data_IF_605812034721
#
_entry.id   IF_605812034721
#
_cell.length_a   1.000
_cell.length_b   1.000
_cell.length_c   1.000
_cell.angle_alpha   90.00
_cell.angle_beta   90.00
_cell.angle_gamma   90.00
#
_symmetry.space_group_name_H-M   'P 1'
#
loop_
_entity.id
_entity.type
_entity.pdbx_description
1 polymer ?
#
# COMPACT_ATOMS: atom_id res chain seq x y z
N UNK A 1 -26.88 1.05 -4.26
CA UNK A 1 -27.50 -0.33 -4.29
C UNK A 1 -26.51 -0.75 -2.77
N UNK A 2 -27.36 -1.57 -2.03
CA UNK A 2 -26.89 -2.88 -0.94
C UNK A 2 -26.35 -4.55 -2.22
N UNK A 3 -25.79 -4.75 -1.15
CA UNK A 3 -25.49 -6.02 -1.76
C UNK A 3 -26.32 -7.37 -1.22
N UNK A 4 -27.56 -6.96 -0.42
CA UNK A 4 -28.60 -8.04 -0.54
C UNK A 4 -29.33 -7.41 -1.67
N UNK A 5 -29.88 -6.17 -1.86
CA UNK A 5 -30.80 -5.98 -3.05
C UNK A 5 -29.66 -6.24 -4.39
N UNK A 6 -28.56 -6.04 -4.96
CA UNK A 6 -27.57 -7.04 -5.54
C UNK A 6 -28.30 -8.15 -5.69
N UNK A 7 -27.90 -8.86 -4.71
CA UNK A 7 -27.73 -10.53 -4.70
C UNK A 7 -29.17 -10.96 -5.24
N UNK A 8 -30.45 -9.98 -4.94
CA UNK A 8 -31.96 -10.43 -5.43
C UNK A 8 -32.08 -10.38 -6.60
N UNK A 9 -31.36 -9.07 -7.41
CA UNK A 9 -31.29 -8.65 -8.31
C UNK A 9 -30.45 -9.74 -9.56
N UNK A 10 -29.14 -10.62 -8.98
CA UNK A 10 -28.61 -11.25 -9.50
C UNK A 10 -29.25 -13.14 -9.49
N UNK A 11 -30.09 -13.45 -8.40
CA UNK A 11 -31.09 -14.14 -8.00
C UNK A 11 -32.14 -14.04 -9.19
N UNK A 12 -32.92 -13.12 -9.58
CA UNK A 12 -34.02 -12.96 -10.14
C UNK A 12 -34.01 -13.17 -11.73
N UNK A 13 -32.26 -13.32 -12.23
CA UNK A 13 -31.98 -13.53 -13.41
C UNK A 13 -31.60 -15.26 -13.72
N UNK A 14 -31.79 -15.83 -12.41
CA UNK A 14 -31.70 -17.34 -12.53
C UNK A 14 -30.70 -17.55 -12.67
N UNK A 15 -30.36 -18.88 -12.94
CA UNK A 15 -28.78 -19.93 -13.00
C UNK A 15 -28.02 -19.31 -14.55
N UNK A 16 -27.13 -18.48 -14.00
CA UNK A 16 -26.70 -17.88 -14.96
C UNK A 16 -25.27 -18.71 -15.32
N UNK A 17 -24.86 -19.38 -16.40
CA UNK A 17 -23.33 -19.43 -17.37
C UNK A 17 -22.64 -18.71 -16.34
N UNK A 18 -20.91 -19.20 -15.83
CA UNK A 18 -20.00 -18.35 -15.05
C UNK A 18 -19.70 -17.04 -15.46
N UNK A 19 -19.57 -16.88 -17.18
CA UNK A 19 -19.09 -15.85 -17.75
C UNK A 19 -19.96 -14.67 -17.40
N UNK A 20 -21.80 -14.81 -17.53
CA UNK A 20 -22.66 -14.10 -17.45
C UNK A 20 -22.58 -13.21 -16.42
N UNK A 21 -22.50 -14.60 -15.21
CA UNK A 21 -22.53 -14.29 -13.43
C UNK A 21 -21.19 -12.96 -13.47
N UNK A 22 -19.90 -13.21 -13.79
CA UNK A 22 -19.15 -12.50 -13.52
C UNK A 22 -19.05 -11.28 -14.28
N UNK A 23 -19.65 -11.08 -15.37
CA UNK A 23 -20.44 -10.07 -16.35
C UNK A 23 -21.24 -8.91 -15.76
N UNK A 24 -21.88 -9.65 -14.76
CA UNK A 24 -23.00 -9.23 -14.08
C UNK A 24 -22.44 -8.42 -13.18
N UNK A 25 -21.97 -9.50 -11.62
CA UNK A 25 -20.88 -8.58 -11.11
C UNK A 25 -20.12 -7.48 -11.44
N UNK A 26 -19.35 -8.07 -12.26
CA UNK A 26 -18.53 -6.07 -12.85
C UNK A 26 -19.55 -4.83 -13.02
N UNK A 27 -20.63 -5.07 -13.69
CA UNK A 27 -21.25 -3.94 -13.96
C UNK A 27 -21.56 -3.18 -12.55
N UNK A 28 -22.04 -4.27 -11.43
CA UNK A 28 -23.17 -3.82 -10.30
C UNK A 28 -21.75 -3.33 -9.09
N UNK A 29 -20.64 -3.87 -8.98
CA UNK A 29 -19.89 -3.62 -8.44
C UNK A 29 -19.22 -2.31 -7.82
N UNK A 30 -19.40 -1.30 -9.28
CA UNK A 30 -19.62 0.51 -9.01
C UNK A 30 -20.53 1.11 -8.41
N UNK A 31 -21.62 0.57 -8.25
CA UNK A 31 -22.83 1.18 -7.77
C UNK A 31 -22.90 0.32 -6.16
N UNK A 32 -22.21 0.03 -6.25
CA UNK A 32 -22.67 -0.37 -4.39
C UNK A 32 -21.97 0.90 -3.32
N UNK A 33 -22.77 0.70 -2.26
CA UNK A 33 -22.76 2.04 -1.60
C UNK A 33 -21.34 2.18 -0.24
N UNK A 34 -21.06 1.11 -0.34
CA UNK A 34 -19.66 0.45 0.20
C UNK A 34 -18.54 -0.23 -0.15
N UNK A 35 -17.35 -0.50 0.09
CA UNK A 35 -16.11 -1.53 -0.10
C UNK A 35 -17.10 -2.63 0.76
N UNK A 36 -17.41 -2.78 2.08
CA UNK A 36 -18.15 -4.06 3.05
C UNK A 36 -19.33 -4.50 1.77
N UNK A 37 -20.09 -4.11 1.51
CA UNK A 37 -21.56 -4.38 0.61
C UNK A 37 -20.45 -5.06 -0.85
N UNK A 38 -20.11 -4.48 -1.64
CA UNK A 38 -19.08 -4.72 -2.83
C UNK A 38 -18.07 -6.07 -2.20
N UNK A 39 -17.34 -6.23 -0.95
CA UNK A 39 -16.82 -7.74 -0.68
C UNK A 39 -17.72 -8.36 -0.30
N UNK A 40 -19.67 -8.13 0.22
CA UNK A 40 -20.22 -9.43 0.03
C UNK A 40 -20.90 -9.84 -0.29
N UNK A 41 -21.09 -9.22 -1.86
CA UNK A 41 -21.53 -9.32 -3.35
C UNK A 41 -20.67 -10.23 -3.49
N UNK A 42 -19.63 -10.10 -3.90
CA UNK A 42 -18.07 -10.97 -4.29
C UNK A 42 -18.47 -12.25 -3.87
N UNK A 43 -18.02 -12.62 -2.13
CA UNK A 43 -17.80 -13.40 -1.69
C UNK A 43 -19.09 -14.42 -1.53
N UNK A 44 -20.25 -13.69 -1.98
CA UNK A 44 -21.61 -14.49 -1.64
C UNK A 44 -22.21 -14.98 -2.95
N UNK A 45 -21.77 -14.75 -4.01
CA UNK A 45 -22.38 -14.22 -5.75
C UNK A 45 -21.16 -15.54 -6.39
N UNK A 46 -19.92 -15.36 -6.01
CA UNK A 46 -18.77 -15.70 -6.99
C UNK A 46 -18.30 -16.71 -5.96
N UNK A 47 -18.07 -17.60 -7.01
CA UNK A 47 -17.22 -19.07 -6.51
C UNK A 47 -15.38 -18.08 -6.73
N UNK A 48 -14.33 -18.98 -5.97
CA UNK A 48 -12.76 -18.65 -6.00
C UNK A 48 -12.65 -18.51 -7.41
N UNK A 49 -12.83 -19.08 -8.44
CA UNK A 49 -12.38 -19.30 -10.21
C UNK A 49 -13.16 -18.23 -10.80
N UNK A 50 -14.58 -17.91 -10.28
CA UNK A 50 -15.25 -16.54 -10.79
C UNK A 50 -14.69 -14.96 -10.13
N UNK A 51 -14.12 -15.10 -9.03
CA UNK A 51 -13.68 -14.03 -8.12
C UNK A 51 -12.13 -13.80 -9.26
N UNK A 52 -11.44 -14.80 -9.49
CA UNK A 52 -9.82 -14.77 -10.58
C UNK A 52 -10.83 -13.83 -11.88
N UNK A 53 -11.73 -14.67 -12.39
CA UNK A 53 -11.95 -13.99 -14.02
C UNK A 53 -12.50 -12.49 -13.97
N UNK A 54 -13.66 -12.28 -12.46
CA UNK A 54 -13.85 -10.83 -12.26
C UNK A 54 -12.78 -10.31 -12.10
N UNK A 55 -11.47 -10.35 -11.29
CA UNK A 55 -10.86 -9.27 -11.53
C UNK A 55 -9.54 -9.24 -12.79
N UNK A 56 -9.82 -10.38 -13.72
CA UNK A 56 -8.89 -10.52 -14.64
C UNK A 56 -9.55 -9.37 -15.73
N UNK A 57 -11.18 -9.21 -15.66
CA UNK A 57 -12.07 -8.02 -16.03
C UNK A 57 -11.95 -7.11 -15.87
N UNK A 58 -11.85 -6.87 -14.48
CA UNK A 58 -11.64 -5.22 -13.87
C UNK A 58 -10.61 -4.77 -13.72
N UNK A 59 -9.57 -5.45 -14.00
CA UNK A 59 -8.11 -4.95 -14.15
C UNK A 59 -7.85 -4.07 -12.75
N UNK A 60 -7.02 -2.55 -13.19
CA UNK A 60 -6.73 -2.21 -11.63
C UNK A 60 -8.19 -1.36 -11.35
N UNK A 61 -9.34 -1.27 -11.85
CA UNK A 61 -10.52 -1.19 -11.07
C UNK A 61 -10.84 -2.06 -9.65
N UNK A 62 -10.52 -3.14 -10.14
CA UNK A 62 -10.76 -4.27 -8.71
C UNK A 62 -10.19 -3.87 -7.79
N UNK A 63 -9.42 -3.36 -7.80
CA UNK A 63 -8.63 -2.94 -6.22
C UNK A 63 -9.28 -1.93 -5.29
N UNK A 64 -9.57 -0.94 -5.80
CA UNK A 64 -10.55 -0.10 -5.56
C UNK A 64 -11.97 -0.07 -4.92
N UNK A 65 -12.52 -0.82 -5.72
CA UNK A 65 -13.91 -1.29 -5.44
C UNK A 65 -13.90 -2.25 -4.39
N UNK A 66 -12.78 -2.69 -3.59
CA UNK A 66 -12.53 -4.13 -2.33
C UNK A 66 -12.07 -3.34 -1.90
N UNK A 67 -11.81 -2.02 -1.44
CA UNK A 67 -11.05 -1.47 -0.51
C UNK A 67 -9.44 -1.77 -0.23
N UNK A 68 -9.11 -2.23 -1.67
CA UNK A 68 -7.14 -2.45 -1.26
C UNK A 68 -6.68 -1.70 -2.50
N UNK A 69 -6.98 -0.58 -2.41
CA UNK A 69 -6.06 0.84 -2.78
C UNK A 69 -4.63 0.85 -2.81
N UNK A 70 -4.06 0.23 -1.89
CA UNK A 70 -2.56 0.26 -1.64
C UNK A 70 -1.82 -0.54 -2.86
N UNK A 71 -1.38 0.10 -3.64
CA UNK A 71 -0.02 -0.58 -5.23
C UNK A 71 0.00 -0.34 -6.01
N UNK A 72 1.48 -0.27 -6.45
CA UNK A 72 1.37 0.19 -8.08
C UNK A 72 0.45 -0.05 -9.09
N UNK A 73 -0.16 0.89 -9.92
CA UNK A 73 -0.94 1.46 -11.06
C UNK A 73 -0.01 1.74 -12.08
N UNK A 74 0.25 1.44 -13.18
CA UNK A 74 0.10 1.29 -14.60
C UNK A 74 -1.61 1.18 -15.54
N UNK A 75 -2.14 2.55 -15.78
CA UNK A 75 -3.30 2.56 -16.34
C UNK A 75 -3.32 3.41 -17.68
N UNK A 76 -3.71 2.85 -18.64
CA UNK A 76 -3.83 3.83 -20.08
C UNK A 76 -5.10 4.38 -19.86
N UNK A 77 -4.80 5.90 -20.12
CA UNK A 77 -6.33 6.30 -19.80
C UNK A 77 -6.83 6.79 -20.75
N UNK A 78 -6.62 5.73 -22.05
CA UNK A 78 -7.43 5.79 -23.66
C UNK A 78 -8.56 4.41 -23.22
N UNK A 79 -8.21 3.54 -21.72
CA UNK A 79 -9.36 2.97 -21.61
C UNK A 79 -10.22 3.34 -20.38
N UNK A 80 -11.43 3.08 -21.23
CA UNK A 80 -12.74 3.53 -20.07
C UNK A 80 -12.47 2.82 -18.23
N UNK A 81 -12.23 1.62 -18.58
CA UNK A 81 -12.33 1.12 -17.35
C UNK A 81 -10.85 1.13 -16.29
N UNK A 82 -9.81 2.36 -16.98
CA UNK A 82 -8.57 2.19 -16.21
C UNK A 82 -8.70 3.71 -15.74
N UNK A 83 -9.60 4.79 -16.36
CA UNK A 83 -10.33 5.66 -16.08
C UNK A 83 -10.91 6.01 -14.60
N UNK A 84 -11.93 4.48 -15.01
CA UNK A 84 -12.73 4.13 -13.59
C UNK A 84 -11.95 3.86 -12.53
N UNK A 85 -10.94 3.50 -12.81
CA UNK A 85 -10.03 2.54 -11.99
C UNK A 85 -9.21 4.13 -10.99
N UNK A 86 -8.93 4.63 -11.46
CA UNK A 86 -7.74 6.49 -11.18
C UNK A 86 -9.40 6.93 -10.72
N UNK A 87 -10.42 7.26 -11.26
CA UNK A 87 -11.84 7.92 -10.60
C UNK A 87 -12.12 7.68 -9.30
N UNK A 88 -11.80 5.96 -9.05
CA UNK A 88 -12.08 5.68 -7.79
C UNK A 88 -11.35 5.51 -6.79
N UNK A 89 -9.61 5.83 -6.92
CA UNK A 89 -8.53 5.87 -6.21
C UNK A 89 -8.94 7.58 -5.92
N UNK A 90 -8.86 8.48 -6.61
CA UNK A 90 -9.48 9.79 -6.41
C UNK A 90 -10.43 9.80 -5.01
N UNK A 91 -11.42 9.36 -5.01
CA UNK A 91 -12.39 8.88 -4.37
C UNK A 91 -12.52 8.94 -2.75
N UNK A 92 -11.25 7.47 -2.94
CA UNK A 92 -10.37 7.10 -1.94
C UNK A 92 -9.38 7.46 -1.05
N UNK A 93 -8.57 8.40 -1.76
CA UNK A 93 -7.60 9.49 -1.48
C UNK A 93 -8.76 10.73 -1.21
N UNK A 94 -9.17 11.13 -1.33
CA UNK A 94 -9.87 12.08 -1.38
C UNK A 94 -10.65 11.99 0.55
N UNK A 95 -10.96 11.02 0.85
CA UNK A 95 -11.32 10.16 2.05
C UNK A 95 -10.69 10.17 2.66
N UNK A 96 -9.33 9.17 2.38
CA UNK A 96 -7.94 9.71 3.55
C UNK A 96 -7.85 10.97 3.49
N UNK A 97 -7.75 11.67 2.90
CA UNK A 97 -7.20 12.76 3.18
C UNK A 97 -8.03 13.67 4.14
N UNK A 98 -8.88 13.56 3.58
CA UNK A 98 -9.93 14.55 4.87
C UNK A 98 -9.86 13.73 6.17
N UNK A 99 -9.92 12.49 6.07
CA UNK A 99 -9.58 12.02 7.54
C UNK A 99 -7.95 12.05 8.16
N UNK A 100 -6.89 12.20 6.95
CA UNK A 100 -5.57 12.45 7.56
C UNK A 100 -5.70 13.90 8.23
N UNK A 101 -6.21 14.84 7.65
CA UNK A 101 -6.21 16.46 7.83
C UNK A 101 -7.37 16.95 9.49
N UNK A 102 -7.98 16.14 9.02
CA UNK A 102 -8.76 16.06 10.70
C UNK A 102 -9.02 15.53 11.68
N UNK A 103 -8.63 14.27 11.71
CA UNK A 103 -9.06 13.21 12.56
C UNK A 103 -7.60 12.44 12.73
N UNK A 104 -7.01 12.53 12.34
CA UNK A 104 -5.58 11.68 12.59
C UNK A 104 -5.02 12.11 13.79
N UNK A 105 -4.89 13.32 14.17
CA UNK A 105 -3.69 13.71 14.98
C UNK A 105 -2.21 13.86 13.97
N UNK A 106 -2.08 13.35 13.37
CA UNK A 106 -0.64 13.41 12.89
C UNK A 106 -0.53 14.51 11.50
N UNK A 107 0.75 14.97 11.44
CA UNK A 107 1.02 16.05 10.43
C UNK A 107 1.25 15.28 8.70
N UNK A 108 0.99 16.03 7.90
CA UNK A 108 1.42 15.67 6.54
C UNK A 108 2.24 14.54 6.11
N UNK A 109 2.18 13.26 5.81
CA UNK A 109 3.24 12.43 4.99
C UNK A 109 3.27 12.26 3.64
N UNK A 110 2.32 12.59 3.09
CA UNK A 110 2.45 12.58 1.73
C UNK A 110 3.71 13.03 1.10
N UNK A 111 3.78 12.48 -0.14
CA UNK A 111 5.48 12.68 -0.94
C UNK A 111 5.81 14.86 -1.26
N UNK A 112 4.72 15.03 -1.53
CA UNK A 112 4.62 16.44 -2.12
C UNK A 112 4.36 17.75 -0.94
N UNK A 113 4.06 16.88 0.32
CA UNK A 113 2.71 17.78 1.14
C UNK A 113 1.69 18.48 0.91
N UNK A 114 0.56 17.45 0.22
CA UNK A 114 -0.43 18.01 -0.32
C UNK A 114 -1.53 17.20 0.59
N UNK A 115 -0.82 16.11 1.42
CA UNK A 115 -1.83 14.79 2.15
C UNK A 115 -2.48 13.67 0.97
N UNK A 116 -2.11 13.72 0.20
CA UNK A 116 -2.54 13.06 -0.90
C UNK A 116 -1.66 11.84 -1.02
N UNK A 117 -2.57 10.60 -0.88
CA UNK A 117 -1.30 9.45 -1.10
C UNK A 117 -0.64 8.92 -2.25
N UNK A 118 -1.10 9.35 -3.17
CA UNK A 118 -0.29 9.41 -4.45
C UNK A 118 1.22 9.33 -4.29
N UNK A 119 1.96 8.24 -4.92
CA UNK A 119 3.60 8.74 -4.63
C UNK A 119 4.14 8.29 -6.40
N UNK A 120 5.00 8.93 -6.80
CA UNK A 120 6.03 8.27 -7.47
C UNK A 120 5.29 8.21 -8.79
N UNK A 121 4.97 8.88 -9.06
CA UNK A 121 3.80 9.80 -10.39
C UNK A 121 4.63 10.03 -11.71
N UNK A 122 4.12 9.69 -12.86
CA UNK A 122 4.44 9.55 -14.02
C UNK A 122 3.33 9.84 -14.82
N UNK A 123 3.27 10.54 -15.47
CA UNK A 123 2.64 10.43 -17.10
C UNK A 123 3.43 10.60 -18.45
N UNK A 124 3.36 9.46 -19.02
CA UNK A 124 4.26 9.06 -20.59
C UNK A 124 5.34 9.07 -20.21
N UNK A 125 5.94 9.13 -18.91
CA UNK A 125 7.35 9.24 -18.76
C UNK A 125 7.83 10.11 -18.03
N UNK A 126 7.13 11.55 -17.76
CA UNK A 126 7.42 12.64 -17.18
C UNK A 126 6.87 12.96 -15.76
N UNK A 127 7.73 13.29 -14.93
CA UNK A 127 7.17 13.15 -13.30
C UNK A 127 5.82 14.50 -13.42
N UNK A 128 4.98 13.72 -12.65
CA UNK A 128 3.52 14.72 -13.04
C UNK A 128 3.37 14.78 -11.02
N UNK A 129 1.93 15.42 -10.57
CA UNK A 129 1.54 15.38 -9.28
C UNK A 129 -0.07 15.35 -9.56
N UNK A 130 -0.44 14.31 -9.12
CA UNK A 130 -2.08 13.91 -9.14
C UNK A 130 -2.77 14.82 -7.88
N UNK A 131 -2.93 15.98 -8.36
CA UNK A 131 -3.90 17.01 -7.68
C UNK A 131 -5.07 17.00 -7.48
N UNK A 132 -5.58 17.27 -6.97
CA UNK A 132 -7.74 17.57 -7.12
C UNK A 132 -7.63 18.40 -8.65
N UNK A 133 -7.11 19.19 -9.45
CA UNK A 133 -6.71 19.95 -10.68
C UNK A 133 -6.66 18.67 -11.48
N UNK A 134 -5.43 17.71 -11.51
CA UNK A 134 -5.69 16.97 -12.20
C UNK A 134 -6.28 15.80 -13.07
N UNK A 135 -7.41 15.64 -11.85
CA UNK A 135 -8.71 14.79 -11.59
C UNK A 135 -9.76 15.55 -12.37
N UNK A 136 -9.78 16.86 -12.31
CA UNK A 136 -10.79 17.82 -12.79
C UNK A 136 -10.36 18.07 -14.67
N UNK A 137 -9.04 17.87 -15.01
CA UNK A 137 -8.47 17.95 -16.07
C UNK A 137 -7.94 16.86 -16.96
N UNK A 138 -8.49 15.49 -15.96
CA UNK A 138 -8.24 14.23 -16.55
C UNK A 138 -7.73 14.04 -17.92
N UNK A 139 -6.93 13.50 -18.56
CA UNK A 139 -6.00 13.00 -20.15
C UNK A 139 -7.33 12.58 -20.15
N UNK A 140 -7.95 11.95 -21.50
CA UNK A 140 -8.64 10.89 -22.26
C UNK A 140 -7.86 9.51 -22.87
N UNK A 141 -6.35 10.24 -22.70
CA UNK A 141 -5.50 8.89 -23.55
C UNK A 141 -3.93 9.41 -22.60
N UNK A 142 -3.07 8.67 -22.34
CA UNK A 142 -1.73 8.46 -21.80
C UNK A 142 -1.40 7.33 -20.93
N UNK A 143 -0.56 7.05 -21.05
CA UNK A 143 0.35 6.08 -19.44
C UNK A 143 1.07 6.55 -18.41
N UNK A 144 -0.56 6.28 -17.46
CA UNK A 144 -0.34 6.91 -16.12
C UNK A 144 0.46 5.89 -15.24
N UNK A 145 1.78 6.08 -14.32
CA UNK A 145 2.40 5.33 -13.79
C UNK A 145 2.05 5.83 -12.49
N UNK A 146 2.07 4.99 -11.31
CA UNK A 146 2.03 5.68 -9.42
C UNK A 146 2.05 4.48 -8.86
N UNK A 147 2.81 4.87 -7.32
CA UNK A 147 2.23 4.48 -6.36
C UNK A 147 1.13 4.87 -5.39
N UNK A 148 0.31 3.84 -5.01
CA UNK A 148 -0.70 4.46 -3.90
C UNK A 148 -0.08 3.61 -2.72
N UNK A 149 -0.51 4.45 -1.61
CA UNK A 149 0.11 3.84 -0.57
C UNK A 149 -1.24 4.30 0.61
N UNK A 150 -1.78 3.35 0.65
CA UNK A 150 -3.18 4.11 1.91
C UNK A 150 -2.89 3.54 3.19
N UNK A 151 -2.85 5.33 4.01
CA UNK A 151 -2.67 5.58 5.31
C UNK A 151 -3.98 5.30 6.12
N UNK A 152 -4.96 3.98 5.85
CA UNK A 152 -6.08 4.14 6.71
C UNK A 152 -5.63 3.21 7.60
N UNK A 153 -6.14 2.80 8.69
CA UNK A 153 -5.69 2.48 9.64
C UNK A 153 -6.74 1.15 10.44
N UNK A 154 -6.89 -0.02 10.83
CA UNK A 154 -8.11 -0.38 11.82
C UNK A 154 -8.69 0.67 12.86
N UNK A 155 -9.88 0.18 12.81
CA UNK A 155 -11.02 0.90 13.71
C UNK A 155 -10.34 0.21 15.33
N UNK A 156 -10.38 1.18 16.42
CA UNK A 156 -9.93 0.24 17.90
C UNK A 156 -10.67 -0.31 18.04
N UNK A 157 -10.18 -1.63 18.69
CA UNK A 157 -10.34 -2.73 19.01
C UNK A 157 -11.16 -3.79 18.01
N UNK A 158 -10.51 -3.43 16.96
CA UNK A 158 -10.05 -4.47 16.27
C UNK A 158 -9.10 -5.80 16.14
N UNK A 159 -9.70 -6.64 16.27
CA UNK A 159 -9.26 -7.64 16.87
C UNK A 159 -8.07 -7.97 15.57
N UNK A 160 -7.00 -8.65 16.00
CA UNK A 160 -6.11 -9.11 15.25
C UNK A 160 -6.57 -10.63 14.41
N UNK A 161 -5.86 -10.82 13.41
CA UNK A 161 -5.90 -12.02 13.09
C UNK A 161 -5.41 -13.44 14.64
N UNK A 162 -6.24 -14.41 14.55
CA UNK A 162 -5.54 -15.32 14.97
C UNK A 162 -4.36 -16.34 14.36
N UNK A 163 -3.05 -16.85 15.14
CA UNK A 163 -2.20 -17.54 14.57
C UNK A 163 -2.91 -18.87 13.52
N UNK A 164 -3.93 -19.53 14.20
CA UNK A 164 -4.68 -20.77 13.57
C UNK A 164 -5.27 -19.82 12.21
N UNK A 165 -5.69 -19.06 11.95
CA UNK A 165 -6.44 -18.38 10.76
C UNK A 165 -5.31 -17.84 10.19
N UNK A 166 -4.00 -17.14 10.63
CA UNK A 166 -2.83 -16.75 9.92
C UNK A 166 -2.53 -18.30 9.08
N UNK A 167 -1.87 -19.54 10.09
CA UNK A 167 -1.67 -20.33 9.17
C UNK A 167 -2.21 -20.85 8.06
N UNK A 168 -3.76 -21.10 8.52
CA UNK A 168 -5.04 -21.50 7.28
C UNK A 168 -4.63 -20.26 6.09
N UNK A 169 -4.26 -19.05 6.14
CA UNK A 169 -3.96 -18.22 5.35
C UNK A 169 -3.01 -18.45 4.31
N UNK A 170 -1.73 -18.74 5.31
CA UNK A 170 -0.38 -18.66 4.69
C UNK A 170 -0.65 -20.38 3.86
N UNK A 171 -0.93 -21.77 4.05
CA UNK A 171 -1.35 -22.72 3.59
C UNK A 171 -2.35 -22.60 2.16
N UNK A 172 -3.72 -21.35 2.58
CA UNK A 172 -4.32 -21.25 1.56
C UNK A 172 -3.57 -20.74 0.44
N UNK A 173 -2.79 -19.45 0.86
CA UNK A 173 -2.11 -18.51 -0.29
C UNK A 173 -0.95 -19.92 -1.21
N UNK A 174 -0.20 -20.55 -0.53
CA UNK A 174 0.31 -21.73 -1.46
C UNK A 174 -0.21 -22.77 -2.07
N UNK A 175 -1.59 -23.18 -1.92
CA UNK A 175 -2.23 -23.83 -2.39
C UNK A 175 -2.76 -23.27 -3.70
N UNK A 176 -3.86 -22.20 -3.63
CA UNK A 176 -3.70 -21.73 -4.97
C UNK A 176 -3.06 -20.79 -5.39
N UNK A 177 -1.94 -20.76 -5.33
CA UNK A 177 -0.46 -20.01 -6.11
C UNK A 177 -0.10 -21.07 -6.89
N UNK A 178 -0.42 -22.31 -6.43
CA UNK A 178 -0.10 -23.78 -7.07
C UNK A 178 -0.77 -24.05 -7.94
N UNK A 179 -2.18 -23.52 -7.81
CA UNK A 179 -3.12 -23.74 -8.69
C UNK A 179 -3.10 -23.08 -10.03
N UNK A 180 -2.89 -21.49 -9.61
CA UNK A 180 -2.69 -20.33 -10.68
C UNK A 180 -1.39 -20.78 -11.61
N UNK A 181 -0.51 -21.24 -10.78
CA UNK A 181 0.64 -21.35 -11.79
C UNK A 181 0.82 -22.66 -12.81
N UNK A 182 -0.69 -23.72 -12.44
CA UNK A 182 -0.68 -24.46 -13.57
C UNK A 182 -1.90 -24.17 -14.26
N UNK A 183 -2.68 -22.99 -14.24
CA UNK A 183 -3.33 -22.96 -14.96
C UNK A 183 -3.47 -22.48 -16.25
N UNK A 184 -3.28 -23.04 -17.62
CA UNK A 184 -2.67 -22.42 -18.90
C UNK A 184 -3.34 -20.99 -19.10
N UNK A 185 -2.38 -20.29 -19.50
CA UNK A 185 -2.68 -18.95 -19.79
C UNK A 185 -3.88 -18.73 -20.78
N UNK A 186 -5.17 -18.21 -20.59
CA UNK A 186 -5.79 -17.82 -21.52
C UNK A 186 -5.57 -17.08 -22.74
N UNK A 187 -4.76 -16.22 -22.32
CA UNK A 187 -4.61 -14.98 -23.56
C UNK A 187 -3.54 -15.49 -24.02
N UNK A 188 -2.61 -16.77 -23.66
CA UNK A 188 -1.45 -17.51 -24.45
C UNK A 188 -2.04 -18.73 -25.54
N UNK A 189 -3.42 -18.87 -25.54
CA UNK A 189 -3.90 -19.53 -26.34
C UNK A 189 -3.24 -20.00 -27.60
N UNK A 190 -1.88 -20.86 -27.78
CA UNK A 190 -0.91 -21.23 -28.86
C UNK A 190 0.20 -21.28 -28.66
N UNK A 191 1.11 -20.79 -27.76
CA UNK A 191 2.46 -21.30 -27.01
C UNK A 191 2.34 -21.31 -25.66
N UNK A 192 3.04 -22.82 -25.72
CA UNK A 192 3.87 -23.67 -24.79
C UNK A 192 4.79 -23.41 -24.07
N UNK A 193 4.84 -21.53 -23.97
CA UNK A 193 5.84 -21.00 -23.17
C UNK A 193 5.87 -21.53 -21.86
N UNK A 194 7.29 -21.60 -21.51
CA UNK A 194 7.03 -22.12 -19.68
C UNK A 194 6.98 -20.89 -19.09
N UNK A 195 6.46 -20.18 -18.26
CA UNK A 195 6.10 -19.51 -17.32
C UNK A 195 7.46 -18.41 -17.27
N UNK A 196 7.54 -17.29 -17.57
CA UNK A 196 8.99 -16.59 -16.78
C UNK A 196 9.19 -16.54 -15.29
N UNK A 197 10.28 -16.34 -14.67
CA UNK A 197 10.30 -15.53 -13.38
C UNK A 197 9.28 -14.97 -12.79
N UNK A 198 9.34 -13.86 -13.64
CA UNK A 198 8.50 -12.91 -13.48
C UNK A 198 6.43 -12.55 -13.39
N UNK A 199 6.47 -13.76 -14.73
CA UNK A 199 4.62 -14.47 -14.43
C UNK A 199 4.69 -15.26 -13.19
N UNK A 200 5.68 -15.98 -12.71
CA UNK A 200 5.32 -16.82 -11.55
C UNK A 200 5.21 -15.92 -10.43
N UNK A 201 5.91 -14.88 -10.00
CA UNK A 201 6.04 -13.88 -8.96
C UNK A 201 4.51 -13.54 -9.09
N UNK A 202 4.30 -12.54 -10.42
CA UNK A 202 2.84 -11.73 -10.35
C UNK A 202 2.01 -12.71 -9.34
N UNK A 203 1.75 -14.30 -10.13
CA UNK A 203 0.69 -14.36 -9.50
C UNK A 203 0.46 -14.51 -7.95
N UNK A 204 2.19 -15.14 -7.18
CA UNK A 204 2.08 -14.81 -6.03
C UNK A 204 2.10 -13.44 -5.57
N UNK A 205 2.12 -12.58 -5.79
CA UNK A 205 2.07 -11.10 -5.72
C UNK A 205 0.55 -11.25 -5.96
N UNK A 206 0.06 -11.50 -6.53
CA UNK A 206 -1.81 -11.47 -6.47
C UNK A 206 -2.15 -12.35 -5.47
N UNK A 207 -2.10 -13.75 -5.52
CA UNK A 207 -2.70 -14.26 -4.36
C UNK A 207 -2.10 -13.90 -2.79
N UNK A 208 -0.81 -13.27 -2.48
CA UNK A 208 -0.97 -12.34 -0.95
C UNK A 208 -1.73 -11.06 -1.38
N UNK A 209 -2.05 -10.24 -2.27
CA UNK A 209 -2.82 -9.26 -2.18
C UNK A 209 -4.10 -9.81 -2.31
N UNK A 210 -4.99 -10.58 -2.82
CA UNK A 210 -6.51 -10.51 -2.88
C UNK A 210 -7.15 -11.64 -1.65
N UNK A 211 -5.79 -12.28 -0.55
CA UNK A 211 -7.08 -13.23 0.30
C UNK A 211 -7.02 -12.45 1.91
N UNK A 212 -7.65 -12.47 1.91
CA UNK A 212 -8.69 -12.08 2.79
C UNK A 212 -8.93 -10.33 3.16
N UNK A 213 -9.46 -9.92 2.11
CA UNK A 213 -10.17 -8.96 2.27
C UNK A 213 -10.06 -7.76 3.08
N UNK A 214 -10.12 -8.11 4.50
CA UNK A 214 -9.66 -6.90 5.63
C UNK A 214 -9.59 -7.66 6.88
N UNK A 215 -8.46 -8.53 7.16
CA UNK A 215 -8.32 -8.74 8.23
C UNK A 215 -6.50 -8.31 7.97
N UNK A 216 -6.62 -7.69 9.39
CA UNK A 216 -5.61 -7.22 10.12
C UNK A 216 -4.68 -8.23 10.67
N UNK A 217 -3.22 -7.79 10.26
CA UNK A 217 -2.10 -9.16 10.63
C UNK A 217 -1.57 -8.12 11.72
N UNK A 218 -2.22 -8.89 12.85
CA UNK A 218 -1.60 -8.90 14.25
C UNK A 218 -0.17 -8.00 14.60
N UNK A 219 0.47 -8.70 14.12
CA UNK A 219 2.04 -8.51 14.38
C UNK A 219 3.17 -7.90 13.46
N UNK A 220 3.98 -7.37 13.56
CA UNK A 220 5.10 -6.99 12.39
C UNK A 220 5.70 -8.62 12.17
N UNK A 221 5.60 -9.20 13.15
CA UNK A 221 6.37 -10.55 13.28
C UNK A 221 5.75 -11.82 12.05
N UNK A 222 4.46 -11.86 12.03
CA UNK A 222 3.91 -12.51 11.17
C UNK A 222 4.09 -11.71 9.44
N UNK A 223 4.20 -10.59 9.76
CA UNK A 223 3.96 -10.04 8.28
C UNK A 223 6.09 -10.14 8.12
N UNK A 224 6.53 -10.20 8.69
CA UNK A 224 8.11 -10.79 8.24
C UNK A 224 8.08 -12.17 7.81
N UNK A 225 7.61 -13.18 8.59
CA UNK A 225 7.75 -14.32 8.36
C UNK A 225 7.04 -14.60 6.38
N UNK A 226 5.91 -13.57 6.01
CA UNK A 226 5.61 -13.28 4.68
C UNK A 226 6.86 -13.03 3.79
N UNK A 227 7.20 -12.02 4.00
CA UNK A 227 8.33 -11.21 3.46
C UNK A 227 9.58 -11.98 3.67
N UNK A 228 9.94 -12.71 3.90
CA UNK A 228 10.94 -13.46 4.38
C UNK A 228 11.12 -14.40 3.01
N UNK A 229 9.60 -15.07 2.67
CA UNK A 229 9.42 -16.15 2.23
C UNK A 229 9.30 -15.48 0.22
N UNK A 230 9.67 -14.23 0.32
CA UNK A 230 9.17 -13.74 -0.78
C UNK A 230 10.51 -13.68 -1.69
N UNK A 231 10.61 -13.62 -3.05
CA UNK A 231 12.10 -13.66 -4.05
C UNK A 231 12.44 -12.02 -3.70
N UNK A 232 13.72 -11.92 -3.58
CA UNK A 232 14.32 -10.38 -4.12
C UNK A 232 14.46 -10.16 -5.76
N UNK A 233 14.53 -11.16 -6.39
CA UNK A 233 14.62 -10.46 -8.10
C UNK A 233 12.95 -10.23 -8.08
N UNK A 234 12.77 -9.20 -9.13
CA UNK A 234 11.74 -8.43 -9.17
C UNK A 234 10.80 -7.46 -8.19
N UNK A 235 11.54 -7.68 -7.31
CA UNK A 235 11.27 -6.41 -5.98
C UNK A 235 10.57 -7.35 -4.86
N UNK A 236 10.52 -8.42 -5.02
CA UNK A 236 9.29 -9.24 -4.65
C UNK A 236 9.28 -8.96 -2.83
N UNK A 237 10.04 -9.20 -2.38
CA UNK A 237 10.32 -8.56 -0.52
C UNK A 237 9.62 -7.20 -0.59
N UNK A 238 10.17 -5.89 -0.98
CA UNK A 238 9.76 -4.49 -1.11
C UNK A 238 8.32 -4.70 -1.65
N UNK A 239 7.81 -5.32 -2.69
CA UNK A 239 6.46 -5.31 -2.67
C UNK A 239 5.23 -5.52 -2.24
N UNK A 240 5.71 -6.84 -1.57
CA UNK A 240 5.12 -7.79 -0.13
C UNK A 240 5.35 -6.79 0.67
N UNK A 241 6.21 -5.82 0.96
CA UNK A 241 5.83 -5.06 2.55
C UNK A 241 4.86 -3.72 2.01
N UNK A 242 4.97 -3.40 1.16
CA UNK A 242 3.57 -2.54 0.67
C UNK A 242 2.80 -3.22 0.73
N UNK A 243 2.38 -4.36 0.40
CA UNK A 243 0.79 -4.92 0.14
C UNK A 243 0.44 -5.40 1.89
N UNK A 244 1.40 -5.40 2.36
CA UNK A 244 1.27 -5.77 4.31
C UNK A 244 1.34 -4.57 4.51
N UNK A 245 1.68 -3.70 4.61
CA UNK A 245 2.10 -2.42 5.44
C UNK A 245 0.64 -1.87 5.86
N UNK A 246 -0.64 -1.50 4.80
CA UNK A 246 -1.85 -0.87 5.21
C UNK A 246 -2.84 -1.84 5.85
N UNK A 247 -1.68 -3.07 6.39
CA UNK A 247 -2.40 -4.28 6.99
C UNK A 247 -2.12 -4.71 8.53
N UNK A 248 -1.17 -3.90 9.08
CA UNK A 248 -0.65 -4.14 10.27
C UNK A 248 -0.99 -3.30 11.28
N UNK A 249 -1.33 -3.87 12.07
CA UNK A 249 -1.76 -3.13 13.13
C UNK A 249 -0.90 -2.75 14.47
N UNK A 250 0.32 -2.87 14.61
CA UNK A 250 1.25 -2.92 15.41
C UNK A 250 2.69 -2.30 14.31
N UNK A 251 2.15 -1.28 13.48
CA UNK A 251 2.56 -0.49 12.29
C UNK A 251 4.05 0.35 12.74
N UNK A 252 4.30 0.51 14.67
CA UNK A 252 4.78 1.48 14.79
C UNK A 252 6.44 0.16 14.62
N UNK A 253 6.47 -0.98 14.65
CA UNK A 253 7.00 -2.38 14.68
C UNK A 253 7.49 -2.22 12.97
N UNK A 254 7.27 -1.76 12.41
CA UNK A 254 7.57 -2.00 10.91
C UNK A 254 9.00 -2.00 10.65
N UNK A 255 9.86 -1.15 11.40
CA UNK A 255 11.26 -0.92 11.51
C UNK A 255 11.82 -2.40 11.66
N UNK A 256 11.49 -3.28 11.97
CA UNK A 256 11.83 -4.32 12.35
C UNK A 256 11.90 -5.57 11.14
N UNK A 257 10.85 -5.03 10.34
CA UNK A 257 10.55 -5.67 8.62
C UNK A 257 11.86 -4.77 8.15
N UNK A 258 12.05 -3.91 7.69
CA UNK A 258 12.94 -3.13 7.36
C UNK A 258 14.45 -3.49 7.32
N UNK A 259 14.95 -3.36 8.34
CA UNK A 259 16.14 -3.77 9.11
C UNK A 259 16.42 -5.23 8.53
N UNK A 260 15.56 -6.18 8.40
CA UNK A 260 15.65 -7.62 7.87
C UNK A 260 15.81 -7.53 6.38
N UNK A 261 15.93 -6.48 5.52
CA UNK A 261 15.92 -6.05 4.14
C UNK A 261 17.78 -5.81 3.73
N UNK A 262 18.19 -6.21 2.39
CA UNK A 262 19.60 -5.68 2.45
C UNK A 262 19.11 -4.45 1.49
N UNK A 263 20.50 -3.46 1.84
CA UNK A 263 20.83 -2.60 1.39
C UNK A 263 19.64 -1.99 0.23
N UNK A 264 19.66 -2.24 -0.78
CA UNK A 264 18.79 -1.63 -2.06
C UNK A 264 17.76 -2.14 -1.76
N UNK A 265 17.32 -3.45 -1.12
CA UNK A 265 15.76 -3.74 -0.70
C UNK A 265 15.01 -2.49 0.23
N UNK A 266 16.34 -1.62 1.03
CA UNK A 266 15.73 -0.80 2.02
C UNK A 266 14.99 0.20 1.50
N UNK A 267 16.53 0.61 0.61
CA UNK A 267 16.25 1.80 -0.76
C UNK A 267 14.79 1.88 -1.40
N UNK A 268 14.76 0.89 -2.30
CA UNK A 268 12.99 0.40 -2.92
C UNK A 268 12.13 0.29 -1.88
N UNK A 269 11.83 -0.03 -0.97
CA UNK A 269 10.87 0.01 0.41
C UNK A 269 10.92 1.39 1.09
N UNK A 270 11.59 2.19 1.15
CA UNK A 270 11.64 3.64 1.52
C UNK A 270 10.85 4.34 0.69
N UNK A 271 11.18 4.48 -1.14
CA UNK A 271 10.63 4.83 -2.40
C UNK A 271 9.21 4.53 -2.61
N UNK A 272 9.52 3.19 -2.41
CA UNK A 272 7.29 3.06 -2.35
C UNK A 272 6.88 3.19 -0.84
N UNK A 273 7.34 3.28 0.18
CA UNK A 273 6.28 3.41 0.97
C UNK A 273 6.58 5.04 1.44
N UNK A 274 7.39 5.79 1.14
CA UNK A 274 7.94 7.03 2.07
C UNK A 274 8.52 6.55 2.96
N UNK A 275 9.01 7.60 3.31
CA UNK A 275 10.46 7.37 4.68
C UNK A 275 9.00 8.58 6.20
N UNK A 276 8.46 9.52 5.71
CA UNK A 276 7.65 9.86 6.62
C UNK A 276 6.40 8.82 7.14
N UNK A 277 6.32 7.49 6.22
CA UNK A 277 5.42 6.70 6.55
C UNK A 277 5.62 5.90 7.08
N UNK A 278 7.49 5.04 7.06
CA UNK A 278 7.71 4.15 7.59
C UNK A 278 8.60 4.43 9.11
N UNK A 279 9.33 5.47 8.87
CA UNK A 279 10.18 6.33 10.00
C UNK A 279 9.35 5.93 11.37
N UNK A 280 10.55 5.66 12.31
CA UNK A 280 9.97 5.66 13.71
C UNK A 280 10.41 6.55 15.00
N UNK A 281 10.41 7.41 15.11
CA UNK A 281 11.26 8.50 16.12
C UNK A 281 11.73 8.38 17.32
N UNK A 282 11.31 6.83 17.46
CA UNK A 282 11.59 6.68 18.71
C UNK A 282 12.75 5.16 18.88
N UNK A 283 12.98 4.73 17.72
CA UNK A 283 14.06 4.08 16.79
C UNK A 283 15.04 4.71 16.12
N UNK A 284 15.76 5.85 15.48
CA UNK A 284 16.01 6.48 15.35
C UNK A 284 17.27 5.78 14.47
N UNK A 285 17.86 4.63 15.13
CA UNK A 285 19.39 3.82 14.38
C UNK A 285 19.41 3.56 13.71
N UNK A 286 19.85 3.97 12.95
CA UNK A 286 19.95 3.54 11.37
C UNK A 286 21.31 4.41 10.62
N UNK A 287 21.38 3.44 9.50
CA UNK A 287 21.92 4.51 8.23
C UNK A 287 20.71 5.04 7.76
N UNK A 288 21.03 6.30 6.90
CA UNK A 288 19.29 7.19 5.80
C UNK A 288 20.03 7.82 4.78
N UNK A 289 20.11 7.35 3.70
CA UNK A 289 19.90 8.10 2.77
C UNK A 289 19.00 8.94 2.15
N UNK A 290 18.32 10.28 2.25
CA UNK A 290 17.84 11.08 1.57
C UNK A 290 17.96 11.59 0.12
N UNK A 291 17.05 11.84 -0.54
CA UNK A 291 16.93 12.78 -1.60
C UNK A 291 16.46 14.08 -1.43
N UNK A 292 17.25 14.87 -0.98
CA UNK A 292 16.73 16.06 -0.69
C UNK A 292 16.06 17.10 -1.94
N UNK A 293 16.14 16.43 -3.20
CA UNK A 293 15.18 16.88 -3.80
C UNK A 293 13.65 16.04 -3.66
N UNK A 294 13.80 15.43 -2.78
CA UNK A 294 12.59 15.32 -2.22
C UNK A 294 11.88 15.74 -1.17
N UNK A 295 10.17 16.33 -1.00
CA UNK A 295 9.84 17.05 -0.16
C UNK A 295 9.85 16.15 1.39
N UNK A 296 9.16 14.90 1.26
CA UNK A 296 8.80 14.29 2.50
C UNK A 296 10.31 13.94 2.82
N UNK A 297 11.09 13.54 2.34
CA UNK A 297 12.72 13.38 2.55
C UNK A 297 13.19 14.38 3.49
N UNK A 298 12.97 15.65 3.02
CA UNK A 298 13.49 17.07 3.81
C UNK A 298 12.67 16.92 4.97
N UNK A 299 11.43 16.88 5.23
CA UNK A 299 10.81 16.87 6.21
C UNK A 299 11.23 15.63 6.99
N UNK A 300 11.48 14.49 6.67
CA UNK A 300 12.21 13.44 7.48
C UNK A 300 14.04 13.88 8.32
N UNK A 301 14.54 14.39 7.27
CA UNK A 301 15.74 14.95 7.61
C UNK A 301 15.18 16.04 8.73
N UNK A 302 14.49 16.87 8.67
CA UNK A 302 14.28 17.93 9.94
C UNK A 302 13.87 17.21 11.28
N UNK A 303 13.38 15.89 11.25
CA UNK A 303 13.38 14.86 12.37
C UNK A 303 14.62 14.41 12.95
N UNK A 304 15.57 14.49 12.05
CA UNK A 304 16.77 13.99 13.04
C UNK A 304 17.43 15.20 13.32
N UNK A 305 17.68 16.55 12.43
CA UNK A 305 17.40 17.32 12.96
C UNK A 305 17.38 18.25 14.23
N UNK A 306 15.76 18.48 14.12
CA UNK A 306 15.07 18.28 15.65
C UNK A 306 15.65 17.50 16.74
N UNK A 307 16.12 15.74 16.86
CA UNK A 307 16.87 14.90 17.48
C UNK A 307 17.78 15.47 17.96
N UNK A 308 18.85 15.63 17.09
CA UNK A 308 20.36 16.10 17.22
C UNK A 308 20.39 17.22 18.05
N UNK A 309 20.02 18.27 17.40
CA UNK A 309 19.75 19.82 18.12
C UNK A 309 19.61 19.47 19.62
N UNK A 310 18.42 18.64 20.23
CA UNK A 310 17.56 18.46 21.57
C UNK A 310 18.24 17.58 22.10
N UNK A 311 18.92 16.69 21.59
CA UNK A 311 19.94 15.50 22.19
C UNK A 311 20.73 15.78 21.88
N UNK A 312 22.11 16.43 23.43
CA UNK A 312 22.76 17.08 23.10
C UNK A 312 23.96 16.81 22.19
N UNK A 313 24.04 17.92 20.99
CA UNK A 313 25.11 17.73 20.64
C UNK A 313 24.89 19.31 19.60
N UNK A 314 26.18 20.52 19.76
CA UNK A 314 26.19 21.92 19.38
C UNK A 314 25.61 22.13 18.18
N UNK A 315 24.26 21.89 18.01
CA UNK A 315 23.94 22.58 16.61
C UNK A 315 22.49 23.36 16.65
N UNK A 316 23.38 24.59 16.02
CA UNK A 316 22.27 25.80 15.92
C UNK A 316 22.02 25.91 14.32
N UNK A 317 20.95 25.25 14.32
CA UNK A 317 19.90 25.07 12.99
C UNK A 317 19.45 26.27 12.47
N UNK A 318 19.89 27.35 12.04
CA UNK A 318 19.08 28.54 11.58
C UNK A 318 18.52 28.36 10.25
N UNK A 319 18.77 27.33 9.23
CA UNK A 319 18.31 27.17 8.33
C UNK A 319 17.98 25.54 8.20
N UNK A 320 17.02 25.50 7.51
CA UNK A 320 16.78 24.08 7.03
C UNK A 320 17.56 23.24 5.71
N UNK A 321 17.19 21.68 5.82
CA UNK A 321 17.95 21.17 4.76
C UNK A 321 17.74 21.37 3.27
N UNK A 322 19.03 21.52 2.58
CA UNK A 322 19.12 22.11 1.18
C UNK A 322 17.81 21.33 0.35
N UNK A 323 17.68 21.77 -0.84
CA UNK A 323 16.63 21.71 -1.56
C UNK A 323 16.56 20.76 -2.60
N UNK A 324 18.25 20.18 -2.45
CA UNK A 324 18.37 19.06 -3.51
C UNK A 324 20.25 18.26 -3.19
N UNK A 325 20.00 17.56 -3.88
CA UNK A 325 21.17 16.63 -3.31
C UNK A 325 20.94 15.58 -2.67
N UNK A 326 21.89 14.53 -2.24
CA UNK A 326 21.64 13.62 -1.35
C UNK A 326 22.14 13.57 0.05
N UNK A 327 21.51 13.09 1.08
CA UNK A 327 21.82 13.64 2.71
C UNK A 327 22.29 11.85 2.94
N UNK A 328 23.03 11.83 3.08
CA UNK A 328 23.61 10.27 3.58
C UNK A 328 24.24 10.64 5.32
N UNK A 329 23.54 9.63 6.18
CA UNK A 329 24.39 10.19 7.67
C UNK A 329 23.94 8.39 8.13
N UNK A 330 24.38 8.45 9.37
CA UNK A 330 23.97 7.09 10.55
C UNK A 330 23.99 7.86 11.60
N UNK A 331 22.36 7.24 12.43
CA UNK A 331 22.30 8.32 13.65
C UNK A 331 22.52 6.84 14.11
N UNK A 332 22.74 7.32 15.70
CA UNK A 332 23.31 6.40 16.64
C UNK A 332 22.60 7.24 18.00
N UNK A 333 21.78 6.54 19.02
CA UNK A 333 21.31 7.20 20.43
C UNK A 333 22.09 6.61 21.08
N UNK A 334 23.16 5.65 20.90
CA UNK A 334 24.16 5.13 21.87
C UNK A 334 24.45 5.91 22.95
N UNK A 335 24.57 5.83 24.61
CA UNK A 335 24.85 6.31 25.62
C UNK A 335 26.25 6.28 25.79
N UNK A 336 26.88 5.29 25.02
CA UNK A 336 28.17 5.02 25.07
C UNK A 336 29.21 5.83 24.20
N UNK A 337 28.47 6.16 23.17
CA UNK A 337 28.79 7.63 21.88
C UNK A 337 28.55 9.07 22.16
N UNK A 338 28.21 9.19 23.67
CA UNK A 338 27.81 10.43 23.93
C UNK A 338 26.35 11.27 24.09
N UNK A 339 25.28 10.48 23.14
CA UNK A 339 24.12 10.36 22.72
C UNK A 339 23.64 10.55 24.27
N UNK A 340 22.15 11.74 25.06
CA UNK A 340 21.75 11.35 25.68
C UNK A 340 20.33 12.09 24.80
N UNK A 341 19.60 10.84 24.77
CA UNK A 341 18.21 10.51 23.94
C UNK A 341 17.30 11.19 24.82
N UNK A 342 16.23 11.84 24.48
CA UNK A 342 15.35 12.65 25.33
C UNK A 342 13.83 12.11 24.63
N UNK A 343 13.14 11.06 25.59
CA UNK A 343 11.98 10.46 25.03
C UNK A 343 10.62 11.62 25.62
N UNK A 344 10.98 12.67 25.94
CA UNK A 344 9.82 13.93 25.50
C UNK A 344 9.69 14.29 23.73
N UNK A 345 10.83 14.44 23.34
CA UNK A 345 10.68 14.96 22.22
C UNK A 345 10.93 14.30 20.72
N UNK A 346 11.18 12.65 21.42
CA UNK A 346 10.97 11.38 20.30
C UNK A 346 9.35 11.40 20.48
N UNK A 347 8.86 11.83 21.26
CA UNK A 347 7.23 11.68 21.78
C UNK A 347 6.74 12.60 20.83
N UNK A 348 6.87 13.58 21.40
CA UNK A 348 6.10 15.14 20.33
C UNK A 348 6.50 14.62 18.97
N UNK A 349 7.86 14.07 17.76
CA UNK A 349 7.67 13.67 16.89
C UNK A 349 7.10 12.63 16.32
N UNK A 350 6.38 12.00 16.81
CA UNK A 350 5.30 10.77 16.43
C UNK A 350 4.34 11.66 15.67
N UNK A 351 3.98 12.40 16.05
CA UNK A 351 2.65 13.27 15.69
C UNK A 351 3.60 13.63 13.96
N UNK A 352 4.78 13.72 13.80
CA UNK A 352 4.80 13.79 11.93
C UNK A 352 5.13 13.39 11.45
N UNK A 353 4.92 11.50 11.66
CA UNK A 353 4.72 10.48 10.79
C UNK A 353 3.89 9.29 11.23
N UNK A 354 3.76 8.37 10.06
CA UNK A 354 2.29 7.11 10.09
C UNK A 354 2.84 6.23 11.53
N UNK A 355 3.95 5.67 11.41
CA UNK A 355 4.72 4.73 12.18
C UNK A 355 4.73 4.95 13.67
N UNK A 356 4.48 6.39 13.74
CA UNK A 356 4.73 7.08 15.43
C UNK A 356 3.40 7.23 15.67
N UNK A 357 1.82 6.93 15.51
CA UNK A 357 0.93 7.07 15.84
C UNK A 357 0.05 5.53 15.80
N UNK A 358 -0.56 5.30 17.33
CA UNK A 358 -1.14 4.52 18.07
C UNK A 358 -2.44 4.88 17.45
N UNK A 359 -2.34 4.92 15.75
CA UNK A 359 -4.27 5.42 15.29
C UNK A 359 -5.01 4.03 15.34
N UNK A 360 -5.32 3.59 16.69
CA UNK A 360 -6.67 3.00 17.28
C UNK A 360 -7.81 3.80 17.15
N UNK A 361 -8.35 3.75 15.88
CA UNK A 361 -9.68 4.87 15.76
C UNK A 361 -10.72 4.61 16.13
#
# INVERSE_FOLDING_TARGET
MTAAQAIVLMESCGDMHETKRVGAVAKVLPQLTSVKEAQNLVKRVLSMSERFSLRIRLGALYFPLLGLPTNHYALDLSKQIDRQALIKLAEVAQAEKQFSKSRSGRGDTSQHGNWENFRNEWLDGKATILTSHFFQTMPQKGKLEFDYVSTSRPTRGTKPMSDRRYQQLVAQIARDSRTELRLPDRSMAGSRRRRSVGDRWELVRNAVRFRKFKKWIRDVKMAAEIVRCMPSVHNGKTETCRLLFPRLIDIEHFMEIFDALSFAEKQECARLLGWLNILNPQQPDRYYEFDLSVREEREAAKIFVKLAVTEPDDVTAEDGPRRTGWLTFEYTSDPSRGCAAVPAVRQELLQRVLCGTRLYL
#
